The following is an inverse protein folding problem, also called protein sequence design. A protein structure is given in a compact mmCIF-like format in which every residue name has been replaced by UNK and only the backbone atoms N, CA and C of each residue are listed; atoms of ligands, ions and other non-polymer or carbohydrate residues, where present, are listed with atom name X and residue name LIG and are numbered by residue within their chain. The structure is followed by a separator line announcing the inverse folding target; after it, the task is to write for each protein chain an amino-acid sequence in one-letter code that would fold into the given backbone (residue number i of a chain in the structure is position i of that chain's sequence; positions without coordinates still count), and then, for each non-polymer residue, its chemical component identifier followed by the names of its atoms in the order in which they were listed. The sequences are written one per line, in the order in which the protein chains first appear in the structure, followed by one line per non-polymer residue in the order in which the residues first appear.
data_IF_019849920793
#
_entry.id   IF_019849920793
#
_cell.length_a   1.000
_cell.length_b   1.000
_cell.length_c   1.000
_cell.angle_alpha   90.00
_cell.angle_beta   90.00
_cell.angle_gamma   90.00
#
_symmetry.space_group_name_H-M   'P 1'
#
loop_
_entity.id
_entity.type
_entity.pdbx_description
1 polymer ?
#
# COMPACT_ATOMS: atom_id res chain seq x y z
N UNK A 1 -17.34 -5.31 -7.88
CA UNK A 1 -16.15 -4.89 -7.76
C UNK A 1 -15.13 -5.44 -8.08
N UNK A 2 -13.87 -5.20 -8.99
CA UNK A 2 -12.97 -6.49 -8.45
C UNK A 2 -11.77 -5.41 -8.29
N UNK A 3 -10.74 -5.99 -7.90
CA UNK A 3 -9.54 -5.10 -7.65
C UNK A 3 -8.13 -6.35 -8.37
N UNK A 4 -7.45 -5.59 -8.84
CA UNK A 4 -6.36 -6.30 -9.51
C UNK A 4 -5.05 -5.60 -9.17
N UNK A 5 -3.84 -6.59 -8.63
CA UNK A 5 -2.69 -5.67 -8.39
C UNK A 5 -2.04 -5.68 -9.48
N UNK A 6 -1.59 -4.65 -9.74
CA UNK A 6 -0.55 -4.06 -10.65
C UNK A 6 0.82 -3.57 -9.50
N UNK A 7 2.25 -3.89 -9.78
CA UNK A 7 2.95 -3.34 -8.56
C UNK A 7 4.59 -3.86 -9.40
N UNK A 8 5.66 -3.92 -8.24
CA UNK A 8 6.67 -4.21 -8.14
C UNK A 8 7.79 -2.61 -8.97
N UNK A 9 6.99 -1.81 -9.29
CA UNK A 9 7.56 -0.48 -9.78
C UNK A 9 8.37 0.36 -8.62
N UNK A 10 9.75 0.38 -9.27
CA UNK A 10 11.10 1.12 -8.54
C UNK A 10 10.86 2.42 -8.39
N UNK A 11 10.86 3.21 -7.34
CA UNK A 11 10.92 4.23 -7.61
C UNK A 11 12.38 4.88 -7.54
N UNK A 12 12.43 6.04 -8.54
CA UNK A 12 13.54 6.48 -9.05
C UNK A 12 14.27 7.09 -7.54
N UNK A 13 16.05 6.81 -7.25
CA UNK A 13 16.55 6.87 -6.84
C UNK A 13 17.94 7.52 -6.77
N UNK A 14 18.08 8.63 -5.94
CA UNK A 14 19.79 8.75 -5.84
C UNK A 14 20.37 9.29 -4.70
N UNK A 15 21.22 9.12 -4.03
CA UNK A 15 22.55 9.33 -3.41
C UNK A 15 21.52 8.42 -2.57
N UNK A 16 20.20 7.84 -2.09
CA UNK A 16 19.75 6.92 -1.35
C UNK A 16 18.66 7.72 -0.84
N UNK A 17 17.93 8.48 -1.90
CA UNK A 17 16.78 9.83 -1.50
C UNK A 17 15.99 8.81 -2.50
N UNK A 18 14.25 8.43 -2.51
CA UNK A 18 13.71 8.83 -3.60
C UNK A 18 13.64 10.09 -4.30
N UNK A 19 13.76 10.55 -6.04
CA UNK A 19 13.71 11.31 -6.59
C UNK A 19 13.01 11.44 -7.17
N UNK A 20 11.61 11.32 -6.75
CA UNK A 20 10.72 12.06 -7.03
C UNK A 20 10.03 13.55 -6.89
N UNK A 21 10.82 14.42 -6.36
CA UNK A 21 10.49 15.45 -6.10
C UNK A 21 10.25 16.57 -7.50
N UNK A 22 11.11 16.03 -8.99
CA UNK A 22 10.90 16.45 -9.80
C UNK A 22 10.06 16.19 -10.86
N UNK A 23 9.41 17.36 -11.54
CA UNK A 23 8.08 16.69 -12.48
C UNK A 23 8.65 15.99 -13.26
N UNK A 24 9.92 15.84 -14.05
CA UNK A 24 10.64 15.36 -15.35
C UNK A 24 10.93 13.70 -14.74
N UNK A 25 11.08 13.35 -13.60
CA UNK A 25 11.38 12.20 -12.95
C UNK A 25 9.62 11.58 -12.71
N UNK A 26 8.79 12.43 -12.23
CA UNK A 26 7.40 11.79 -11.96
C UNK A 26 6.59 11.34 -13.49
N UNK A 27 7.13 12.11 -14.26
CA UNK A 27 6.28 12.29 -15.37
C UNK A 27 7.20 10.52 -16.10
N UNK A 28 8.53 10.76 -16.08
CA UNK A 28 9.14 9.58 -16.83
C UNK A 28 8.55 8.08 -16.04
N UNK A 29 8.45 8.07 -15.07
CA UNK A 29 7.54 7.14 -13.90
C UNK A 29 6.42 6.84 -14.55
N UNK A 30 5.75 7.72 -14.92
CA UNK A 30 4.36 7.07 -14.93
C UNK A 30 3.70 7.17 -16.30
N UNK A 31 4.98 7.59 -17.24
CA UNK A 31 5.16 6.84 -18.90
C UNK A 31 5.64 5.31 -19.01
N UNK A 32 6.44 4.90 -18.13
CA UNK A 32 6.72 3.40 -17.94
C UNK A 32 5.34 3.07 -17.38
N UNK A 33 5.16 3.27 -16.54
CA UNK A 33 4.11 2.52 -15.83
C UNK A 33 3.05 2.14 -17.20
N UNK A 34 2.32 3.21 -18.02
CA UNK A 34 1.21 3.49 -18.82
C UNK A 34 1.73 2.74 -19.84
N UNK A 35 3.06 2.51 -20.34
CA UNK A 35 3.64 1.53 -21.56
C UNK A 35 3.30 0.25 -20.92
N UNK A 36 3.62 -0.26 -19.55
CA UNK A 36 3.30 -1.48 -18.97
C UNK A 36 2.17 -2.00 -18.84
N UNK A 37 0.83 -0.78 -18.47
CA UNK A 37 0.26 -1.49 -18.13
C UNK A 37 -1.11 0.02 -18.57
N UNK A 38 -1.46 0.10 -19.81
CA UNK A 38 -2.67 1.49 -20.44
C UNK A 38 -3.54 1.26 -19.33
N UNK A 39 -3.69 2.91 -18.77
CA UNK A 39 -4.71 3.25 -18.24
C UNK A 39 -4.86 3.64 -16.67
N UNK A 40 -3.32 2.73 -16.67
CA UNK A 40 -3.26 2.36 -15.10
C UNK A 40 -3.01 3.59 -14.22
N UNK A 41 -2.58 4.54 -14.92
CA UNK A 41 -2.10 5.75 -14.05
C UNK A 41 -3.22 6.43 -14.42
N UNK A 42 -4.16 6.80 -14.74
CA UNK A 42 -5.61 7.38 -14.49
C UNK A 42 -6.50 6.03 -13.51
N UNK A 43 -6.40 5.23 -13.02
CA UNK A 43 -7.59 4.12 -12.43
C UNK A 43 -7.81 5.04 -11.24
N UNK A 44 -8.59 4.32 -10.53
CA UNK A 44 -8.78 4.61 -8.71
C UNK A 44 -8.52 3.02 -8.10
N UNK A 45 -8.52 3.20 -6.94
CA UNK A 45 -8.19 2.11 -5.73
C UNK A 45 -7.24 2.76 -4.77
N UNK A 46 -6.20 1.39 -4.38
CA UNK A 46 -5.43 1.57 -3.27
C UNK A 46 -4.30 1.61 -3.74
N UNK A 47 -3.13 1.78 -3.11
CA UNK A 47 -1.86 1.90 -3.35
C UNK A 47 -0.64 1.85 -2.38
N UNK A 48 -0.10 0.71 -2.08
CA UNK A 48 0.62 0.21 -0.99
C UNK A 48 2.14 0.69 -1.65
N UNK A 49 3.12 1.57 -0.60
CA UNK A 49 4.54 2.00 -0.55
C UNK A 49 5.10 0.96 0.17
N UNK A 50 5.92 -0.25 -0.55
CA UNK A 50 6.67 -1.17 0.13
C UNK A 50 8.31 -0.70 -0.37
N UNK A 51 9.21 -1.25 0.73
CA UNK A 51 10.96 -1.38 1.02
C UNK A 51 11.65 -2.60 0.77
N UNK A 52 11.77 -3.07 -0.01
CA UNK A 52 12.78 -4.27 -0.52
C UNK A 52 14.02 -4.68 0.68
N UNK A 53 14.03 -5.27 0.75
CA UNK A 53 15.21 -5.23 1.04
C UNK A 53 15.98 -6.77 1.18
N UNK A 54 17.61 -7.23 1.87
CA UNK A 54 17.86 -8.99 1.37
C UNK A 54 16.83 -9.81 1.84
N UNK A 55 15.49 -9.60 3.02
CA UNK A 55 14.91 -10.69 3.76
C UNK A 55 13.69 -10.82 3.05
N UNK A 56 13.40 -9.50 2.04
CA UNK A 56 11.92 -9.49 1.30
C UNK A 56 11.42 -8.01 1.27
N UNK A 57 10.35 -7.89 0.97
CA UNK A 57 9.82 -6.84 0.66
C UNK A 57 8.60 -6.83 1.89
N UNK A 58 8.35 -5.35 2.87
CA UNK A 58 8.04 -5.07 3.79
C UNK A 58 7.30 -3.63 3.36
N UNK A 59 5.96 -3.13 3.56
CA UNK A 59 5.11 -2.44 3.60
C UNK A 59 5.19 -1.26 4.32
N UNK A 60 5.22 0.08 3.80
CA UNK A 60 5.94 1.05 4.96
C UNK A 60 4.64 2.20 4.83
N UNK A 61 3.69 1.95 4.00
CA UNK A 61 2.20 3.23 3.86
C UNK A 61 1.78 2.58 3.22
N UNK A 62 0.08 2.60 3.30
CA UNK A 62 -1.13 2.41 2.22
C UNK A 62 -1.65 3.67 2.05
N UNK A 63 -2.45 3.75 1.06
CA UNK A 63 -3.69 4.86 0.78
C UNK A 63 -4.52 4.03 -0.42
N UNK A 64 -5.14 5.07 -0.13
CA UNK A 64 -6.15 5.06 -1.44
C UNK A 64 -6.69 6.52 -2.69
N UNK A 65 -6.39 6.05 -4.08
CA UNK A 65 -6.93 6.66 -4.81
C UNK A 65 -8.08 6.86 -5.37
N UNK A 66 -8.94 7.45 -4.58
CA UNK A 66 -10.59 7.55 -5.07
C UNK A 66 -11.48 8.75 -5.51
N UNK A 67 -11.05 9.85 -5.06
CA UNK A 67 -11.28 10.89 -5.74
C UNK A 67 -10.42 11.49 -7.12
N UNK A 68 -9.19 10.91 -7.24
CA UNK A 68 -8.27 11.40 -8.23
C UNK A 68 -6.94 9.61 -8.51
N UNK A 69 -6.92 10.50 -9.32
CA UNK A 69 -6.41 9.41 -10.20
C UNK A 69 -4.65 8.56 -9.35
N UNK A 70 -4.41 7.34 -9.81
CA UNK A 70 -2.95 7.38 -9.12
C UNK A 70 -1.64 8.19 -9.31
N UNK A 71 -1.87 8.93 -10.68
CA UNK A 71 -1.03 9.79 -10.54
C UNK A 71 -0.87 10.70 -9.99
N UNK A 72 -2.50 11.43 -9.68
CA UNK A 72 -2.61 12.71 -8.99
C UNK A 72 -2.37 12.13 -6.97
N UNK A 73 -2.89 11.28 -6.59
CA UNK A 73 -2.75 11.16 -5.57
C UNK A 73 -1.52 10.43 -5.05
N UNK A 74 -1.13 9.50 -5.37
CA UNK A 74 0.21 8.34 -4.76
C UNK A 74 1.56 9.09 -4.40
N UNK A 75 1.50 9.74 -5.72
CA UNK A 75 3.14 10.56 -5.84
C UNK A 75 2.98 12.31 -4.97
N UNK A 76 1.76 12.66 -4.66
CA UNK A 76 1.92 13.61 -3.94
C UNK A 76 2.83 14.17 -2.86
N UNK A 77 3.28 15.31 -2.38
CA UNK A 77 4.75 15.73 -1.39
C UNK A 77 4.51 15.31 -0.42
N UNK A 78 2.90 15.40 0.22
CA UNK A 78 3.07 14.81 1.77
C UNK A 78 2.97 13.55 1.44
N UNK A 79 2.61 12.26 0.58
CA UNK A 79 3.17 10.72 0.29
C UNK A 79 4.71 10.64 0.61
N UNK A 80 5.35 11.29 -0.46
CA UNK A 80 6.47 11.00 -0.63
C UNK A 80 7.30 11.55 0.35
N UNK A 81 7.23 12.62 1.21
CA UNK A 81 7.69 13.18 2.23
C UNK A 81 7.71 12.08 3.41
N UNK A 82 6.50 11.29 3.62
CA UNK A 82 6.46 10.31 4.59
C UNK A 82 6.91 8.88 3.83
N UNK A 83 7.15 8.63 2.88
CA UNK A 83 7.61 7.60 2.67
C UNK A 83 9.33 7.77 2.43
N UNK A 84 9.93 8.60 1.95
CA UNK A 84 11.62 9.14 2.34
C UNK A 84 11.82 9.52 3.74
N UNK A 85 10.92 9.55 4.69
CA UNK A 85 10.71 9.33 6.06
C UNK A 85 11.30 8.03 6.71
N UNK A 86 10.24 6.94 5.92
CA UNK A 86 10.41 5.66 6.15
C UNK A 86 11.71 5.29 5.39
N UNK A 87 12.00 5.68 4.48
CA UNK A 87 13.48 5.01 3.58
C UNK A 87 14.66 5.62 4.68
N UNK A 88 15.00 6.73 5.06
CA UNK A 88 15.70 7.14 6.20
C UNK A 88 15.79 6.02 7.26
N UNK A 89 14.29 6.04 7.71
CA UNK A 89 14.57 4.88 9.03
C UNK A 89 15.00 3.39 8.94
N UNK A 90 15.26 3.07 7.30
CA UNK A 90 15.39 1.81 7.22
C UNK A 90 17.00 1.99 6.58
N UNK A 91 17.25 2.65 5.98
CA UNK A 91 19.10 3.15 6.04
C UNK A 91 19.32 2.73 4.20
N UNK A 92 18.60 1.90 4.02
CA UNK A 92 19.11 0.78 2.92
C UNK A 92 17.57 -0.16 2.36
N UNK A 93 17.76 -0.72 0.87
CA UNK A 93 16.72 -1.26 0.22
C UNK A 93 15.98 -0.58 -0.59
N UNK A 94 15.64 -1.03 -1.84
CA UNK A 94 14.63 -0.68 -2.92
C UNK A 94 13.35 -0.13 -2.54
N UNK A 95 12.84 1.51 -3.11
CA UNK A 95 11.52 1.95 -2.73
C UNK A 95 10.76 0.81 -3.46
N UNK A 96 9.32 0.50 -3.70
CA UNK A 96 8.83 -0.05 -4.74
C UNK A 96 7.29 0.69 -4.23
N UNK A 97 6.64 0.72 -5.34
CA UNK A 97 5.11 0.94 -5.62
C UNK A 97 3.78 -0.48 -5.75
N UNK A 98 2.63 -0.25 -5.40
CA UNK A 98 2.20 -1.11 -6.19
C UNK A 98 0.71 -0.49 -5.91
N UNK A 99 -0.07 -0.97 -6.53
CA UNK A 99 -1.30 -0.66 -7.33
C UNK A 99 -2.44 -1.47 -7.25
N UNK A 100 -3.45 -1.85 -6.51
CA UNK A 100 -4.41 -2.52 -6.15
C UNK A 100 -5.79 -1.16 -6.89
N UNK A 101 -5.59 -2.04 -8.48
CA UNK A 101 -6.38 -0.68 -9.41
C UNK A 101 -8.26 -1.60 -9.06
N UNK A 102 -8.75 -0.65 -9.27
CA UNK A 102 -10.32 -0.87 -9.09
C UNK A 102 -10.95 -1.39 -11.02
N UNK A 103 -11.36 -1.95 -11.11
CA UNK A 103 -12.30 -2.63 -12.31
C UNK A 103 -13.87 -2.78 -12.44
N UNK A 104 -14.48 -2.25 -13.19
CA UNK A 104 -15.75 -2.44 -13.30
C UNK A 104 -16.15 -4.06 -13.32
N UNK A 105 -17.11 -4.86 -13.32
CA UNK A 105 -17.67 -5.97 -13.80
C UNK A 105 -17.38 -6.58 -15.18
N UNK A 106 -18.03 -5.67 -15.78
CA UNK A 106 -17.71 -6.22 -17.60
C UNK A 106 -16.53 -5.27 -18.02
N UNK A 107 -15.43 -6.33 -18.57
CA UNK A 107 -14.35 -5.92 -19.15
C UNK A 107 -13.18 -5.73 -18.81
N UNK A 108 -12.65 -5.63 -17.45
CA UNK A 108 -11.68 -5.36 -16.36
C UNK A 108 -11.06 -4.01 -16.88
N UNK A 109 -12.07 -3.11 -17.18
CA UNK A 109 -12.15 -1.95 -17.18
C UNK A 109 -11.33 -0.98 -16.40
N UNK A 110 -10.27 -0.28 -16.18
CA UNK A 110 -10.26 0.34 -14.79
C UNK A 110 -11.24 1.49 -14.85
N UNK A 111 -12.05 1.52 -13.32
CA UNK A 111 -12.83 2.36 -12.71
C UNK A 111 -11.95 4.00 -12.84
N UNK A 112 -12.85 4.42 -13.24
CA UNK A 112 -11.97 6.03 -12.97
C UNK A 112 -12.44 6.59 -11.41
N UNK A 113 -11.57 7.71 -10.97
CA UNK A 113 -12.27 8.59 -10.32
C UNK A 113 -13.41 8.98 -9.76
N UNK A 114 -14.11 8.98 -8.84
CA UNK A 114 -15.14 9.67 -8.78
C UNK A 114 -15.70 10.51 -7.29
N UNK A 115 -16.32 11.93 -7.45
CA UNK A 115 -16.50 13.02 -6.91
C UNK A 115 -17.46 11.78 -5.37
N UNK A 116 -18.56 10.66 -5.80
CA UNK A 116 -18.74 9.96 -4.99
C UNK A 116 -17.89 8.55 -4.36
N UNK A 117 -18.21 9.03 -2.58
CA UNK A 117 -17.27 8.11 -1.79
C UNK A 117 -17.26 6.32 -2.48
N UNK A 118 -16.50 5.73 -3.35
CA UNK A 118 -16.61 4.21 -3.26
C UNK A 118 -16.25 3.69 -1.59
N UNK A 119 -17.01 3.16 -1.27
CA UNK A 119 -16.96 2.48 -0.15
C UNK A 119 -16.29 0.88 -0.25
N UNK A 120 -16.08 0.44 -1.26
CA UNK A 120 -15.43 -0.55 -1.61
C UNK A 120 -13.99 -0.18 -1.16
N UNK A 121 -13.26 0.97 -2.01
CA UNK A 121 -12.27 1.36 -2.14
C UNK A 121 -11.59 1.70 -0.53
N UNK A 122 -12.41 2.64 0.43
CA UNK A 122 -12.26 3.01 1.59
C UNK A 122 -11.83 1.45 2.75
N UNK A 123 -13.02 0.97 2.16
CA UNK A 123 -13.28 -1.22 2.62
C UNK A 123 -11.56 -1.66 2.32
N UNK A 124 -11.28 -1.47 1.52
CA UNK A 124 -9.93 -2.33 0.86
C UNK A 124 -8.66 -1.69 1.71
N UNK A 125 -8.98 -0.22 1.95
CA UNK A 125 -7.58 0.48 2.02
C UNK A 125 -7.50 0.15 3.45
N UNK A 126 -8.57 -0.13 4.39
CA UNK A 126 -8.51 -0.52 6.13
C UNK A 126 -8.06 -2.23 5.96
N UNK A 127 -8.23 -2.43 5.06
CA UNK A 127 -7.93 -4.50 5.16
C UNK A 127 -6.31 -4.18 4.92
N UNK A 128 -5.70 -3.72 3.96
CA UNK A 128 -4.58 -3.22 3.51
C UNK A 128 -3.81 -3.16 4.74
N UNK A 129 -4.45 -1.57 5.38
CA UNK A 129 -3.45 -1.05 5.96
C UNK A 129 -3.47 -2.31 7.44
N UNK A 130 -4.85 -2.94 7.63
CA UNK A 130 -4.46 -3.98 8.92
C UNK A 130 -3.47 -5.11 8.34
N UNK A 131 -3.43 -5.65 7.69
CA UNK A 131 -2.28 -6.71 6.92
C UNK A 131 -1.24 -5.91 6.77
N UNK A 132 -0.39 -4.57 6.65
CA UNK A 132 0.47 -4.16 6.73
C UNK A 132 1.31 -3.74 8.06
N UNK A 133 -0.08 -3.31 8.89
CA UNK A 133 0.43 -3.33 10.15
C UNK A 133 1.45 -4.79 10.57
N UNK A 134 0.57 -6.11 10.88
CA UNK A 134 0.65 -7.52 10.71
C UNK A 134 2.16 -7.64 10.52
N UNK A 135 2.81 -7.41 9.09
CA UNK A 135 4.27 -7.66 8.51
C UNK A 135 4.85 -6.52 8.81
N UNK A 136 4.63 -5.21 9.55
CA UNK A 136 5.32 -4.38 9.87
C UNK A 136 5.09 -3.45 10.76
N UNK A 137 5.08 -3.56 12.14
CA UNK A 137 4.59 -2.64 13.20
C UNK A 137 5.28 -1.04 13.00
N UNK A 138 6.00 -0.59 12.51
CA UNK A 138 6.42 0.54 12.20
C UNK A 138 5.38 1.28 10.85
N UNK A 139 4.78 0.88 10.33
CA UNK A 139 3.87 1.52 9.56
C UNK A 139 3.28 2.78 9.72
N UNK A 140 3.38 3.66 8.55
CA UNK A 140 3.86 5.58 8.68
C UNK A 140 1.99 5.34 8.63
N UNK A 141 1.19 5.31 8.49
CA UNK A 141 -0.37 5.57 8.19
C UNK A 141 -0.51 6.38 9.70
N UNK A 142 -0.94 7.31 9.39
CA UNK A 142 -1.24 8.16 10.36
C UNK A 142 -2.65 8.16 10.91
N UNK A 143 -3.88 7.37 10.34
CA UNK A 143 -5.49 7.95 10.04
C UNK A 143 -5.61 6.40 10.38
N UNK A 144 -6.37 5.41 11.19
CA UNK A 144 -6.74 4.38 11.43
C UNK A 144 -5.59 3.08 12.01
N UNK A 145 -4.45 3.64 12.38
CA UNK A 145 -3.91 2.27 12.83
C UNK A 145 -3.94 2.02 14.76
N UNK A 146 -4.19 3.54 14.99
CA UNK A 146 -4.24 3.29 16.63
C UNK A 146 -4.75 2.36 17.27
N UNK A 147 -6.47 2.24 16.67
CA UNK A 147 -6.90 0.71 17.25
C UNK A 147 -6.14 -0.20 16.76
N UNK A 148 -6.15 -0.65 15.44
CA UNK A 148 -5.37 -1.55 15.55
C UNK A 148 -3.94 -1.83 15.67
N UNK A 149 -3.01 -1.43 16.40
CA UNK A 149 -1.74 -1.45 17.15
C UNK A 149 -2.28 -1.41 18.28
N UNK A 150 -3.57 -1.18 18.97
CA UNK A 150 -3.57 -1.27 20.63
C UNK A 150 -3.96 -2.41 21.06
N UNK A 151 -5.23 -2.70 20.12
CA UNK A 151 -6.10 -4.19 19.93
C UNK A 151 -5.33 -5.42 19.71
N UNK A 152 -5.08 -6.30 20.85
CA UNK A 152 -4.65 -7.62 21.45
C UNK A 152 -5.81 -8.84 21.02
N UNK A 153 -5.74 -8.96 19.89
CA UNK A 153 -6.56 -10.49 20.05
C UNK A 153 -5.28 -11.74 19.50
N UNK A 154 -5.06 -12.24 20.69
CA UNK A 154 -4.26 -13.63 20.44
C UNK A 154 -4.90 -14.57 19.66
N UNK A 155 -3.66 -15.14 18.42
CA UNK A 155 -3.82 -15.54 17.32
C UNK A 155 -4.37 -15.05 16.19
N UNK A 156 -4.55 -13.36 16.27
CA UNK A 156 -4.90 -12.61 15.24
C UNK A 156 -4.51 -11.59 15.11
N UNK A 157 -4.47 -10.47 16.30
CA UNK A 157 -3.82 -8.99 16.00
C UNK A 157 -2.84 -9.17 16.91
N UNK A 158 -1.72 -8.52 16.86
CA UNK A 158 -0.71 -8.08 17.97
C UNK A 158 -0.32 -8.92 19.20
N UNK A 159 -0.63 -10.72 18.61
CA UNK A 159 -0.59 -11.75 19.46
C UNK A 159 1.31 -12.12 20.67
N UNK A 160 0.50 -11.83 22.12
CA UNK A 160 2.00 -11.68 22.58
C UNK A 160 2.75 -12.16 22.72
N UNK A 161 4.30 -12.55 22.60
CA UNK A 161 5.10 -13.42 22.87
C UNK A 161 4.38 -14.67 23.82
N UNK A 162 4.67 -15.75 23.70
CA UNK A 162 4.05 -16.62 24.87
C UNK A 162 2.75 -18.03 23.82
N UNK A 163 2.82 -18.85 24.19
CA UNK A 163 1.73 -19.98 24.31
C UNK A 163 0.27 -19.15 24.28
N UNK A 164 -0.14 -19.74 23.05
CA UNK A 164 -1.43 -19.52 22.48
C UNK A 164 -1.99 -20.92 23.37
N UNK A 165 -3.53 -20.18 23.96
CA UNK A 165 -4.76 -21.06 24.30
C UNK A 165 -5.03 -21.99 22.87
N UNK A 166 -5.49 -23.52 23.00
CA UNK A 166 -5.85 -24.33 22.24
C UNK A 166 -6.72 -23.47 21.16
N UNK A 167 -7.60 -23.45 21.92
CA UNK A 167 -8.65 -22.42 20.66
C UNK A 167 -8.35 -21.36 20.24
N UNK A 168 -7.28 -20.44 20.28
CA UNK A 168 -6.56 -19.87 19.72
C UNK A 168 -6.05 -20.32 18.95
N UNK A 169 -4.94 -21.40 18.63
CA UNK A 169 -4.57 -22.11 18.08
C UNK A 169 -5.33 -23.09 16.82
N UNK A 170 -6.52 -23.19 17.18
CA UNK A 170 -7.54 -23.57 16.51
C UNK A 170 -8.42 -23.16 15.41
N UNK A 171 -8.86 -21.77 16.05
CA UNK A 171 -8.89 -20.49 15.59
C UNK A 171 -8.15 -19.86 14.52
N UNK A 172 -6.56 -19.82 14.79
CA UNK A 172 -5.34 -19.60 13.27
C UNK A 172 -5.69 -20.73 11.96
N UNK A 173 -6.21 -21.95 12.64
CA UNK A 173 -5.95 -22.93 11.61
C UNK A 173 -7.18 -22.80 10.79
N UNK A 174 -8.14 -22.81 11.86
CA UNK A 174 -9.71 -22.50 10.67
C UNK A 174 -9.72 -21.58 10.15
N UNK A 175 -9.15 -20.38 10.02
CA UNK A 175 -9.31 -18.88 9.65
C UNK A 175 -8.44 -18.36 8.41
N UNK A 176 -6.85 -19.34 8.51
CA UNK A 176 -5.80 -19.05 7.64
C UNK A 176 -5.15 -18.18 7.66
N UNK A 177 -4.56 -17.74 9.28
CA UNK A 177 -4.09 -16.33 9.49
C UNK A 177 -2.44 -16.96 9.62
#
# INVERSE_FOLDING_TARGET
MRYYLYGGYELPRDHGRVILGDIDQRQAFWEDVEYSVPGLSDACGCYVFGIRVGGGTKPWYVGKAERQSFKRESLTMDKLTKYESAMKLVGKGTPLLYFYARTTKARHAFSTPSRSKHRDVSYLEKLLISHALQRNKNLINKVETKLLREMIVPGMINTPAGSLTAAAREMQTLMGY
#
